data_IF_598670801032
#
_entry.id   IF_598670801032
#
_cell.length_a   1.000
_cell.length_b   1.000
_cell.length_c   1.000
_cell.angle_alpha   90.00
_cell.angle_beta   90.00
_cell.angle_gamma   90.00
#
_symmetry.space_group_name_H-M   'P 1'
#
loop_
_entity.id
_entity.type
_entity.pdbx_description
1 polymer ?
#
# COMPACT_ATOMS: atom_id res chain seq x y z
N UNK A 1 -24.52 -3.77 16.59
CA UNK A 1 -22.97 -4.59 15.75
C UNK A 1 -22.73 -5.55 16.77
N UNK A 2 -22.41 -6.87 16.24
CA UNK A 2 -22.24 -7.60 17.89
C UNK A 2 -20.66 -7.51 17.48
N UNK A 3 -19.72 -8.13 18.77
CA UNK A 3 -18.42 -8.17 18.80
C UNK A 3 -17.76 -9.01 17.36
N UNK A 4 -18.79 -10.23 17.46
CA UNK A 4 -18.28 -11.16 16.77
C UNK A 4 -17.55 -10.83 15.07
N UNK A 5 -18.79 -9.83 14.90
CA UNK A 5 -18.30 -8.98 13.76
C UNK A 5 -17.90 -8.05 12.88
N UNK A 6 -17.30 -7.90 14.78
CA UNK A 6 -16.06 -6.66 14.66
C UNK A 6 -15.06 -7.64 14.39
N UNK A 7 -15.38 -8.57 15.66
CA UNK A 7 -13.26 -9.64 15.02
C UNK A 7 -13.55 -10.35 14.16
N UNK A 8 -14.19 -11.00 13.12
CA UNK A 8 -14.30 -11.69 12.43
C UNK A 8 -13.77 -10.51 10.97
N UNK A 9 -14.44 -9.22 10.88
CA UNK A 9 -13.40 -8.16 10.25
C UNK A 9 -12.06 -7.83 10.30
N UNK A 10 -11.65 -7.33 12.21
CA UNK A 10 -10.38 -7.57 12.35
C UNK A 10 -9.46 -8.45 11.99
N UNK A 11 -10.07 -9.85 12.26
CA UNK A 11 -9.19 -10.76 11.37
C UNK A 11 -8.83 -10.91 9.96
N UNK A 12 -9.95 -10.82 9.51
CA UNK A 12 -10.32 -10.91 7.56
C UNK A 12 -8.92 -9.60 7.23
N UNK A 13 -8.98 -8.29 7.69
CA UNK A 13 -7.96 -7.38 7.11
C UNK A 13 -6.83 -7.57 7.79
N UNK A 14 -6.23 -7.99 9.17
CA UNK A 14 -5.36 -7.91 10.01
C UNK A 14 -4.39 -8.82 9.66
N UNK A 15 -4.73 -9.79 9.36
CA UNK A 15 -3.99 -11.29 9.35
C UNK A 15 -3.53 -11.94 7.85
N UNK A 16 -4.14 -11.28 6.66
CA UNK A 16 -3.67 -11.35 5.18
C UNK A 16 -2.60 -10.46 4.95
N UNK A 17 -2.37 -9.22 5.96
CA UNK A 17 -1.48 -8.03 5.88
C UNK A 17 -0.32 -8.78 6.58
N UNK A 18 -0.50 -9.22 7.69
CA UNK A 18 0.79 -9.91 8.55
C UNK A 18 1.61 -10.76 7.34
N UNK A 19 0.85 -12.06 6.94
CA UNK A 19 1.30 -12.71 5.79
C UNK A 19 1.95 -11.73 5.24
N UNK A 20 1.59 -11.27 4.29
CA UNK A 20 2.44 -10.19 3.50
C UNK A 20 3.15 -9.74 4.25
N UNK A 21 3.31 -9.18 5.47
CA UNK A 21 4.60 -8.66 6.11
C UNK A 21 5.60 -9.68 6.24
N UNK A 22 5.51 -10.71 7.01
CA UNK A 22 6.12 -11.39 6.94
C UNK A 22 6.82 -11.64 5.68
N UNK A 23 6.55 -12.37 4.59
CA UNK A 23 6.51 -12.30 3.53
C UNK A 23 7.91 -11.08 2.55
N UNK A 24 7.40 -10.29 2.67
CA UNK A 24 8.03 -9.58 2.31
C UNK A 24 9.30 -8.98 3.52
N UNK A 25 9.14 -8.99 4.58
CA UNK A 25 10.32 -8.90 5.61
C UNK A 25 11.16 -9.75 5.54
N UNK A 26 11.06 -11.41 4.64
CA UNK A 26 11.88 -12.19 4.38
C UNK A 26 13.16 -11.71 3.14
N UNK A 27 12.52 -10.83 2.39
CA UNK A 27 13.61 -10.61 1.53
C UNK A 27 15.00 -9.46 2.36
N UNK A 28 14.77 -8.96 3.00
CA UNK A 28 15.50 -8.41 4.37
C UNK A 28 16.24 -9.37 5.04
N UNK A 29 16.09 -10.95 5.10
CA UNK A 29 16.73 -11.50 6.35
C UNK A 29 18.44 -11.20 6.98
N UNK A 30 18.65 -10.72 6.11
CA UNK A 30 20.64 -10.65 6.46
C UNK A 30 20.88 -9.48 7.17
N UNK A 31 19.95 -8.36 6.85
CA UNK A 31 19.95 -7.26 7.73
C UNK A 31 18.59 -6.69 8.31
N UNK A 32 17.65 -7.22 9.43
CA UNK A 32 16.22 -7.37 9.43
C UNK A 32 16.35 -6.22 10.54
N UNK A 33 15.26 -5.45 10.02
CA UNK A 33 14.95 -3.90 10.55
C UNK A 33 14.67 -4.19 11.97
N UNK A 34 14.69 -3.26 12.90
CA UNK A 34 14.10 -3.30 14.25
C UNK A 34 12.32 -3.54 14.74
N UNK A 35 12.18 -4.76 15.01
CA UNK A 35 10.77 -4.65 15.09
C UNK A 35 10.26 -4.25 15.32
N UNK A 36 10.82 -3.00 16.34
CA UNK A 36 9.76 -1.58 17.08
C UNK A 36 9.46 -0.42 15.91
N UNK A 37 10.19 -0.68 15.01
CA UNK A 37 10.19 0.18 13.38
C UNK A 37 9.31 -0.09 12.56
N UNK A 38 9.35 -1.23 12.91
CA UNK A 38 8.27 -2.13 11.70
C UNK A 38 7.02 -1.82 12.24
N UNK A 39 6.93 -2.79 13.75
CA UNK A 39 4.88 -2.27 13.88
C UNK A 39 5.34 -0.94 14.12
N UNK A 40 6.13 0.10 14.68
CA UNK A 40 5.64 1.66 14.31
C UNK A 40 5.08 1.63 12.63
N UNK A 41 6.04 1.53 12.28
CA UNK A 41 5.51 1.85 10.30
C UNK A 41 4.14 0.90 10.21
N UNK A 42 3.87 0.24 10.60
CA UNK A 42 2.72 -0.61 10.41
C UNK A 42 1.35 0.09 10.92
N UNK A 43 1.66 0.39 12.08
CA UNK A 43 0.81 1.22 12.84
C UNK A 43 0.67 2.61 12.19
N UNK A 44 1.23 3.46 12.09
CA UNK A 44 1.60 4.86 11.35
C UNK A 44 0.46 4.44 10.04
N UNK A 45 1.05 3.55 9.12
CA UNK A 45 0.05 2.99 7.93
C UNK A 45 -1.14 2.59 8.24
N UNK A 46 -1.65 2.12 9.46
CA UNK A 46 -3.00 1.96 10.12
C UNK A 46 -4.11 3.40 10.07
N UNK A 47 -2.79 3.55 10.75
CA UNK A 47 -3.43 5.17 11.28
C UNK A 47 -3.46 6.46 9.88
N UNK A 48 -3.21 6.57 8.93
CA UNK A 48 -3.32 7.08 7.61
C UNK A 48 -4.76 6.44 6.89
N UNK A 49 -5.48 5.41 7.35
CA UNK A 49 -6.86 5.21 7.15
C UNK A 49 -7.79 6.02 7.44
N UNK A 50 -7.47 6.40 8.40
CA UNK A 50 -8.11 7.09 9.57
C UNK A 50 -8.15 8.58 9.39
N UNK A 51 -7.24 9.62 8.52
CA UNK A 51 -7.14 10.84 7.89
C UNK A 51 -7.67 10.71 6.17
N UNK A 52 -7.03 9.23 6.24
CA UNK A 52 -7.38 9.19 4.19
C UNK A 52 -8.70 9.35 4.04
N UNK A 53 -9.58 8.52 4.78
CA UNK A 53 -11.11 7.92 3.92
C UNK A 53 -12.05 9.15 4.74
N UNK A 54 -11.96 9.97 5.50
CA UNK A 54 -12.93 11.37 5.45
C UNK A 54 -12.44 12.25 4.53
N UNK A 55 -11.49 12.21 4.06
CA UNK A 55 -10.67 13.46 3.16
C UNK A 55 -11.44 12.30 1.19
N UNK A 56 -11.31 11.40 1.30
CA UNK A 56 -11.79 10.50 0.22
C UNK A 56 -13.31 11.14 0.39
N UNK A 57 -14.30 10.77 1.15
CA UNK A 57 -15.64 11.25 1.45
C UNK A 57 -16.09 12.74 1.46
N UNK A 58 -15.19 13.59 1.96
CA UNK A 58 -15.37 14.91 1.39
C UNK A 58 -14.79 15.02 -0.28
N UNK A 59 -14.07 14.68 -0.75
CA UNK A 59 -14.02 14.46 -1.97
C UNK A 59 -14.92 13.92 -2.70
N UNK A 60 -16.05 13.07 -2.55
CA UNK A 60 -17.24 12.53 -3.04
C UNK A 60 -18.31 13.80 -2.94
N UNK A 61 -18.16 13.93 -2.01
CA UNK A 61 -19.41 15.10 -1.18
C UNK A 61 -19.44 16.44 -2.40
N UNK A 62 -17.56 17.31 -2.40
CA UNK A 62 -17.69 18.07 -3.26
C UNK A 62 -17.63 17.98 -4.85
N UNK A 63 -17.74 16.55 -5.02
CA UNK A 63 -17.39 16.61 -6.37
C UNK A 63 -18.96 15.53 -7.34
N UNK A 64 -19.94 15.34 -6.85
CA UNK A 64 -20.74 14.76 -6.98
C UNK A 64 -21.18 13.90 -8.84
N UNK A 65 -20.78 12.73 -9.14
CA UNK A 65 -21.44 12.36 -10.29
C UNK A 65 -19.56 12.41 -10.80
N UNK A 66 -18.72 13.27 -10.54
CA UNK A 66 -17.31 13.03 -11.25
C UNK A 66 -16.66 11.52 -10.69
N UNK A 67 -16.75 10.51 -11.49
CA UNK A 67 -16.09 9.73 -11.02
C UNK A 67 -14.39 9.58 -11.19
N UNK A 68 -14.23 10.37 -12.18
CA UNK A 68 -12.61 9.91 -12.56
C UNK A 68 -11.70 11.07 -12.01
N UNK A 69 -12.12 12.15 -11.32
CA UNK A 69 -11.50 13.37 -10.71
C UNK A 69 -11.34 12.83 -9.70
N UNK A 70 -12.70 11.94 -8.62
CA UNK A 70 -12.64 11.64 -7.35
C UNK A 70 -11.48 10.59 -7.39
N UNK A 71 -11.66 9.55 -7.96
CA UNK A 71 -10.36 8.30 -8.59
C UNK A 71 -9.27 8.81 -8.40
N UNK A 72 -8.85 10.15 -9.02
CA UNK A 72 -7.39 10.32 -9.09
C UNK A 72 -7.48 11.03 -7.67
N UNK A 73 -8.15 11.74 -7.11
CA UNK A 73 -7.41 12.50 -5.78
C UNK A 73 -7.48 11.53 -4.74
N UNK A 74 -8.49 10.47 -4.60
CA UNK A 74 -8.55 9.16 -3.68
C UNK A 74 -6.79 8.88 -3.93
N UNK A 75 -6.41 8.35 -5.13
CA UNK A 75 -4.88 7.60 -4.73
C UNK A 75 -4.29 8.61 -5.03
N UNK A 76 -4.02 10.24 -5.09
CA UNK A 76 -3.00 10.70 -4.68
C UNK A 76 -2.84 10.97 -2.59
N UNK A 77 -4.28 10.98 -2.23
CA UNK A 77 -3.96 10.86 -0.83
C UNK A 77 -3.94 9.67 0.07
N UNK A 78 -3.83 8.54 -0.70
CA UNK A 78 -3.55 7.05 0.00
C UNK A 78 -2.15 6.96 -0.43
N UNK A 79 -1.46 7.65 -1.99
CA UNK A 79 -0.04 7.18 -2.01
C UNK A 79 0.61 8.48 -0.93
N UNK A 80 0.02 9.69 -1.06
CA UNK A 80 0.71 10.81 -0.11
C UNK A 80 0.55 10.27 1.70
N UNK A 81 -0.21 9.77 2.28
CA UNK A 81 -0.37 9.68 3.21
C UNK A 81 0.32 7.88 3.65
N UNK A 82 0.48 7.00 2.91
CA UNK A 82 1.67 5.87 3.20
C UNK A 82 2.87 6.66 3.20
N UNK A 83 3.17 6.88 2.48
CA UNK A 83 4.52 7.89 2.03
C UNK A 83 4.94 8.44 3.41
N UNK A 84 4.30 9.30 3.48
CA UNK A 84 4.27 10.08 5.38
C UNK A 84 4.26 8.42 6.40
N UNK A 85 3.61 7.84 6.20
CA UNK A 85 3.93 6.61 7.34
C UNK A 85 4.86 6.13 7.26
N UNK A 86 5.42 5.90 6.21
CA UNK A 86 6.65 5.20 5.66
C UNK A 86 7.88 6.22 6.31
N UNK A 87 8.01 7.60 6.18
CA UNK A 87 9.00 8.35 6.46
C UNK A 87 9.35 8.52 8.13
N UNK A 88 7.91 8.51 8.81
CA UNK A 88 7.74 8.94 9.99
C UNK A 88 8.10 7.59 11.25
N UNK A 89 7.85 6.47 10.04
CA UNK A 89 7.99 5.34 10.72
C UNK A 89 8.93 4.99 11.19
N UNK A 90 9.91 4.74 10.09
CA UNK A 90 11.47 4.26 10.11
C UNK A 90 12.71 4.94 8.92
N UNK A 91 12.02 5.71 7.78
CA UNK A 91 13.27 6.17 7.38
C UNK A 91 13.60 7.66 7.65
N UNK A 92 12.78 8.44 8.18
CA UNK A 92 13.90 9.41 9.40
C UNK A 92 14.79 8.99 10.72
N UNK A 93 14.83 7.70 10.65
CA UNK A 93 15.62 7.15 12.04
C UNK A 93 16.63 7.29 11.37
N UNK A 94 17.53 6.75 12.48
CA UNK A 94 19.17 6.23 12.20
C UNK A 94 19.52 4.29 11.57
N UNK A 95 18.58 3.74 11.95
CA UNK A 95 18.66 2.44 11.30
C UNK A 95 17.98 2.27 10.11
N UNK A 96 17.35 3.37 9.04
CA UNK A 96 17.62 3.29 7.56
C UNK A 96 18.80 3.59 7.16
N UNK A 97 19.56 2.97 6.93
CA UNK A 97 21.23 2.97 6.58
C UNK A 97 21.58 1.98 5.54
N UNK A 98 20.42 1.16 4.99
CA UNK A 98 21.10 0.70 3.31
C UNK A 98 19.93 1.03 2.69
N UNK A 99 19.67 1.10 1.44
CA UNK A 99 19.09 1.43 0.29
C UNK A 99 17.90 0.59 0.80
N UNK A 100 17.78 -0.77 0.81
CA UNK A 100 16.54 -1.70 0.86
C UNK A 100 15.96 -1.40 1.76
N UNK A 101 16.33 -0.72 2.76
CA UNK A 101 14.97 0.09 4.07
C UNK A 101 14.42 1.08 3.49
N UNK A 102 14.32 1.31 2.61
CA UNK A 102 13.45 2.25 1.72
C UNK A 102 12.02 1.97 1.17
N UNK A 103 12.80 0.97 0.71
CA UNK A 103 11.19 -0.72 0.36
C UNK A 103 10.56 -1.28 1.38
N UNK A 104 11.63 -2.14 2.42
CA UNK A 104 10.76 -2.17 3.51
C UNK A 104 9.96 -1.46 4.29
N UNK A 105 10.28 -0.19 4.61
CA UNK A 105 9.04 0.62 4.94
C UNK A 105 8.49 0.97 4.58
N UNK A 106 8.55 1.21 3.15
CA UNK A 106 7.36 1.67 1.82
C UNK A 106 6.26 0.54 2.31
N UNK A 107 6.82 -0.60 2.04
CA UNK A 107 6.12 -1.78 1.87
C UNK A 107 5.52 -2.12 3.21
N UNK A 108 5.66 -1.75 4.69
CA UNK A 108 5.43 -1.81 5.82
C UNK A 108 3.97 -1.05 5.82
N UNK A 109 4.43 0.60 5.69
CA UNK A 109 3.26 1.53 5.31
C UNK A 109 2.16 1.01 5.07
N UNK A 110 2.32 0.66 3.69
CA UNK A 110 1.08 0.39 2.61
C UNK A 110 0.44 -1.39 3.02
N UNK A 111 1.09 -2.26 4.02
CA UNK A 111 0.54 -3.56 4.58
C UNK A 111 -0.31 -3.00 5.64
N UNK A 112 0.08 -2.10 6.46
CA UNK A 112 -0.56 -1.26 7.60
C UNK A 112 -1.76 -0.35 7.24
N UNK A 113 -1.51 0.12 6.09
CA UNK A 113 -3.07 1.32 5.42
C UNK A 113 -3.91 -0.19 4.71
N UNK A 114 -3.37 -1.17 3.95
CA UNK A 114 -4.20 -2.19 3.56
C UNK A 114 -4.74 -2.94 5.09
N UNK A 115 -4.29 -3.52 6.04
CA UNK A 115 -5.25 -4.23 7.58
C UNK A 115 -5.96 -3.20 7.75
N UNK A 116 -5.97 -1.81 7.99
CA UNK A 116 -7.29 -1.50 8.41
C UNK A 116 -8.23 -0.83 7.16
N UNK A 117 -7.85 -0.53 6.50
CA UNK A 117 -8.67 -0.27 5.39
C UNK A 117 -9.58 -1.66 4.90
N UNK A 118 -8.92 -2.58 4.89
CA UNK A 118 -9.75 -4.06 4.29
C UNK A 118 -11.03 -4.06 5.75
N UNK A 119 -10.39 -3.90 6.91
CA UNK A 119 -10.80 -4.48 8.17
C UNK A 119 -12.18 -3.28 8.31
N UNK A 120 -12.07 -2.40 7.42
CA UNK A 120 -13.14 -1.25 7.66
C UNK A 120 -14.11 -2.10 6.52
N UNK A 121 -13.86 -1.81 5.01
CA UNK A 121 -14.02 -2.54 4.24
C UNK A 121 -14.97 -3.70 4.40
N UNK A 122 -14.49 -4.87 5.33
CA UNK A 122 -15.68 -5.78 5.77
C UNK A 122 -16.04 -5.59 6.40
N UNK A 123 -16.04 -4.70 7.45
CA UNK A 123 -17.29 -4.53 8.58
C UNK A 123 -18.61 -4.12 8.12
N UNK A 124 -18.49 -3.08 6.90
CA UNK A 124 -20.19 -2.77 6.18
C UNK A 124 -20.79 -4.18 6.10
N UNK A 125 -20.13 -4.45 4.76
CA UNK A 125 -20.42 -5.58 4.34
C UNK A 125 -21.41 -6.98 5.53
N UNK A 126 -20.64 -6.98 6.75
CA UNK A 126 -20.61 -7.91 7.61
C UNK A 126 -22.27 -7.35 8.48
N UNK A 127 -21.86 -6.41 8.83
CA UNK A 127 -23.16 -5.45 9.47
C UNK A 127 -24.37 -5.77 9.06
N UNK A 128 -24.20 -5.73 7.69
CA UNK A 128 -25.50 -5.61 6.62
C UNK A 128 -26.10 -7.18 6.88
N UNK A 129 -25.86 -8.18 7.04
CA UNK A 129 -25.43 -9.31 6.96
C UNK A 129 -25.56 -10.21 5.48
N UNK A 130 -25.09 -9.67 4.40
CA UNK A 130 -24.23 -9.71 3.50
C UNK A 130 -23.10 -10.78 3.35
N UNK A 131 -23.06 -11.71 3.80
CA UNK A 131 -21.88 -12.96 3.88
C UNK A 131 -21.78 -13.16 2.39
N UNK A 132 -22.47 -13.34 1.93
CA UNK A 132 -22.08 -13.82 -0.11
C UNK A 132 -21.29 -12.91 -0.90
N UNK A 133 -22.02 -11.64 -0.43
CA UNK A 133 -21.25 -10.11 -0.97
C UNK A 133 -19.77 -9.59 -0.50
N UNK A 134 -19.85 -10.13 0.89
CA UNK A 134 -18.51 -9.83 1.56
C UNK A 134 -17.51 -10.65 1.11
N UNK A 135 -17.71 -12.23 0.86
CA UNK A 135 -16.79 -12.91 0.67
C UNK A 135 -16.78 -12.52 -0.95
N UNK A 136 -17.63 -12.90 -1.86
CA UNK A 136 -17.41 -12.33 -3.26
C UNK A 136 -16.91 -11.31 -3.78
N UNK A 137 -17.16 -10.12 -3.13
CA UNK A 137 -16.54 -8.89 -3.65
C UNK A 137 -15.46 -8.60 -2.93
N UNK A 138 -15.13 -9.09 -1.79
CA UNK A 138 -14.23 -9.33 -0.44
C UNK A 138 -13.14 -10.13 -1.33
N UNK A 139 -13.26 -11.18 -1.89
CA UNK A 139 -11.78 -12.13 -2.08
C UNK A 139 -10.95 -11.49 -3.67
N UNK A 140 -11.44 -11.05 -4.33
CA UNK A 140 -10.99 -10.03 -5.44
C UNK A 140 -10.52 -8.95 -4.86
N UNK A 141 -11.48 -7.88 -4.86
CA UNK A 141 -10.61 -6.33 -4.26
C UNK A 141 -9.57 -6.78 -3.43
N UNK A 142 -10.26 -7.56 -1.96
CA UNK A 142 -9.20 -7.95 -1.18
C UNK A 142 -7.67 -8.58 -1.62
N UNK A 143 -7.26 -9.51 -2.91
CA UNK A 143 -6.26 -9.52 -2.78
C UNK A 143 -5.36 -8.76 -3.50
N UNK A 144 -6.29 -8.23 -4.83
CA UNK A 144 -5.94 -7.38 -6.13
C UNK A 144 -5.89 -6.16 -5.41
N UNK A 145 -6.57 -5.58 -4.31
CA UNK A 145 -6.21 -3.93 -3.86
C UNK A 145 -4.86 -4.13 -2.94
N UNK A 146 -5.18 -5.42 -1.81
CA UNK A 146 -3.25 -5.70 -1.31
C UNK A 146 -2.30 -5.41 -2.20
N UNK A 147 -1.97 -6.31 -2.89
CA UNK A 147 -0.99 -6.27 -4.22
C UNK A 147 -0.72 -4.36 -4.74
N UNK A 148 -1.81 -3.73 -4.92
CA UNK A 148 -1.81 -2.60 -5.80
C UNK A 148 -0.95 -2.10 -4.68
N UNK A 149 -1.38 -1.53 -3.38
CA UNK A 149 -0.75 -0.59 -2.54
C UNK A 149 0.50 -1.16 -2.16
N UNK A 150 1.22 -2.59 -2.05
CA UNK A 150 2.37 -2.98 -2.02
C UNK A 150 2.93 -2.52 -3.09
N UNK A 151 2.21 -3.04 -4.14
CA UNK A 151 3.19 -2.42 -5.35
C UNK A 151 3.40 -1.13 -5.49
N UNK A 152 2.55 -0.10 -5.61
CA UNK A 152 2.67 1.66 -5.94
C UNK A 152 3.75 1.94 -4.77
N UNK A 153 3.86 1.25 -3.48
CA UNK A 153 4.50 1.76 -2.50
C UNK A 153 6.05 1.70 -2.62
N UNK A 154 5.99 0.54 -2.83
CA UNK A 154 7.45 -0.14 -3.95
C UNK A 154 7.63 0.47 -4.93
N UNK A 155 7.05 1.21 -5.70
CA UNK A 155 7.64 1.99 -6.57
C UNK A 155 7.96 3.00 -6.09
N UNK A 156 7.58 3.97 -4.98
CA UNK A 156 7.87 4.78 -4.69
C UNK A 156 9.58 4.11 -3.47
N UNK A 157 9.53 3.30 -3.12
CA UNK A 157 10.42 2.47 -1.97
C UNK A 157 11.82 2.33 -2.78
N UNK A 158 11.69 1.90 -3.96
CA UNK A 158 12.56 1.28 -5.16
C UNK A 158 13.14 2.87 -5.62
N UNK A 159 12.88 3.93 -6.14
CA UNK A 159 12.96 4.92 -6.55
C UNK A 159 14.16 5.65 -5.40
N UNK A 160 13.66 5.64 -4.16
CA UNK A 160 14.36 6.15 -3.11
C UNK A 160 15.69 5.24 -2.79
N UNK A 161 15.45 4.20 -2.82
CA UNK A 161 16.46 2.68 -2.57
C UNK A 161 17.60 2.98 -3.92
N UNK A 162 17.21 3.62 -5.37
CA UNK A 162 18.35 3.70 -6.13
C UNK A 162 18.77 5.04 -6.46
N UNK A 163 18.44 6.07 -5.29
CA UNK A 163 18.83 6.96 -5.68
C UNK A 163 19.23 7.81 -4.05
N UNK A 164 19.42 6.51 -3.02
CA UNK A 164 19.86 6.60 -1.90
C UNK A 164 21.20 7.11 -1.58
N UNK A 165 22.39 7.20 -2.19
CA UNK A 165 23.92 7.52 -2.22
C UNK A 165 23.78 8.76 -3.48
N UNK A 166 22.83 9.14 -3.49
CA UNK A 166 23.04 10.06 -4.94
C UNK A 166 22.49 11.54 -4.38
N UNK A 167 22.73 12.72 -4.79
CA UNK A 167 23.01 13.93 -3.82
C UNK A 167 21.43 14.19 -3.96
N UNK A 168 20.94 15.06 -2.79
CA UNK A 168 19.64 15.56 -2.50
C UNK A 168 18.62 15.91 -3.39
N UNK A 169 19.27 16.58 -4.63
CA UNK A 169 18.77 17.21 -5.82
C UNK A 169 18.20 16.15 -6.41
N UNK A 170 18.77 15.10 -6.50
CA UNK A 170 18.56 14.04 -7.28
C UNK A 170 17.67 13.18 -6.92
N UNK A 171 17.60 13.09 -5.45
CA UNK A 171 16.77 12.27 -5.02
C UNK A 171 15.29 12.64 -4.96
N UNK A 172 15.04 13.76 -4.86
CA UNK A 172 13.58 14.78 -4.44
C UNK A 172 13.38 14.36 -6.18
N UNK A 173 13.89 14.48 -7.18
CA UNK A 173 13.67 13.98 -8.63
C UNK A 173 12.84 12.84 -8.52
N UNK A 174 13.47 12.01 -7.90
CA UNK A 174 13.27 10.63 -8.12
C UNK A 174 11.93 10.31 -7.41
N UNK A 175 11.64 10.76 -6.00
CA UNK A 175 10.68 10.51 -5.31
C UNK A 175 9.61 11.38 -6.07
N UNK A 176 9.87 12.24 -6.86
CA UNK A 176 8.55 13.04 -7.27
C UNK A 176 7.92 12.37 -8.37
N UNK A 177 9.18 11.51 -9.26
CA UNK A 177 8.27 11.00 -10.30
C UNK A 177 8.01 9.88 -9.79
N UNK A 178 8.48 9.12 -8.70
CA UNK A 178 8.06 8.17 -8.37
C UNK A 178 6.47 7.69 -7.73
N UNK A 179 6.51 8.98 -6.59
CA UNK A 179 5.00 9.32 -6.51
C UNK A 179 4.05 9.19 -7.49
N UNK A 180 4.23 10.14 -8.41
CA UNK A 180 3.39 10.26 -9.90
C UNK A 180 3.23 8.88 -10.22
N UNK A 181 4.61 8.12 -10.72
CA UNK A 181 4.24 6.71 -11.25
C UNK A 181 2.98 5.97 -10.08
N UNK A 182 3.61 5.69 -8.75
CA UNK A 182 2.41 5.49 -8.27
C UNK A 182 1.70 5.77 -8.12
N UNK A 183 0.87 7.01 -8.23
CA UNK A 183 -0.59 7.26 -8.38
C UNK A 183 -0.83 6.91 -9.45
N UNK A 184 -0.39 6.76 -11.29
CA UNK A 184 -0.71 6.76 -12.19
C UNK A 184 -0.85 4.96 -11.89
N UNK A 185 -0.34 4.25 -11.65
CA UNK A 185 -0.18 2.96 -11.32
C UNK A 185 -1.61 2.10 -10.83
N UNK A 186 -2.15 3.43 -9.02
CA UNK A 186 -3.12 3.33 -8.83
C UNK A 186 -4.21 3.44 -9.51
N UNK A 187 -4.37 4.60 -9.78
CA UNK A 187 -5.56 5.19 -10.89
C UNK A 187 -5.84 4.24 -11.95
N UNK A 188 -4.97 3.73 -12.40
CA UNK A 188 -5.12 2.67 -13.59
C UNK A 188 -5.64 1.53 -13.05
N UNK A 189 -5.31 1.14 -12.03
CA UNK A 189 -6.04 -0.16 -11.58
C UNK A 189 -7.33 0.08 -10.89
N UNK A 190 -7.80 1.28 -10.30
CA UNK A 190 -9.05 1.51 -9.97
C UNK A 190 -9.58 1.69 -11.28
N UNK A 191 -9.11 2.59 -12.53
CA UNK A 191 -10.42 2.40 -13.54
C UNK A 191 -9.94 0.61 -14.34
N UNK A 192 -9.74 0.13 -14.47
CA UNK A 192 -9.36 -1.40 -14.82
C UNK A 192 -10.77 -2.04 -14.05
N UNK A 193 -10.44 -1.65 -12.72
CA UNK A 193 -11.60 -2.86 -12.01
C UNK A 193 -13.13 -2.20 -12.07
N UNK A 194 -13.18 -0.27 -12.28
CA UNK A 194 -14.43 0.05 -11.97
C UNK A 194 -15.20 0.02 -13.57
N UNK A 195 -14.33 -0.19 -14.66
CA UNK A 195 -14.99 0.63 -16.18
C UNK A 195 -14.56 -0.53 -16.76
N UNK A 196 -14.11 -1.65 -16.91
CA UNK A 196 -13.86 -2.70 -17.87
C UNK A 196 -14.54 -4.00 -17.41
N UNK A 197 -15.23 -4.37 -16.25
CA UNK A 197 -15.67 -5.65 -15.58
C UNK A 197 -14.58 -6.76 -15.57
N UNK A 198 -15.01 -7.27 -16.36
CA UNK A 198 -14.21 -9.16 -15.92
C UNK A 198 -13.27 -8.57 -16.77
N UNK A 199 -12.88 -8.55 -17.79
CA UNK A 199 -11.67 -8.56 -18.38
C UNK A 199 -10.85 -7.51 -17.70
N UNK A 200 -11.19 -6.08 -17.21
CA UNK A 200 -10.67 -4.93 -16.96
C UNK A 200 -10.01 -5.36 -15.62
N UNK A 201 -10.80 -6.63 -14.59
CA UNK A 201 -9.84 -7.08 -13.71
C UNK A 201 -9.22 -8.14 -14.15
N UNK A 202 -9.01 -9.00 -14.68
CA UNK A 202 -8.23 -9.81 -14.87
C UNK A 202 -6.85 -9.08 -15.28
N UNK A 203 -6.98 -7.64 -16.02
CA UNK A 203 -5.59 -7.01 -16.66
C UNK A 203 -5.26 -6.28 -15.20
N UNK A 204 -6.37 -5.61 -14.27
CA UNK A 204 -5.87 -5.16 -13.38
C UNK A 204 -4.46 -6.08 -11.98
N UNK A 205 -5.22 -7.16 -12.28
CA UNK A 205 -4.49 -8.25 -11.44
C UNK A 205 -3.27 -8.67 -11.88
N UNK A 206 -3.47 -9.12 -13.37
CA UNK A 206 -2.09 -9.44 -14.11
C UNK A 206 -1.05 -8.23 -14.18
N UNK A 207 -1.45 -6.83 -13.95
CA UNK A 207 -0.92 -5.50 -13.56
C UNK A 207 -0.22 -5.92 -12.53
N UNK A 208 -0.78 -5.87 -11.55
CA UNK A 208 -0.03 -6.00 -10.00
C UNK A 208 0.85 -7.00 -9.72
N UNK A 209 0.50 -8.36 -10.52
CA UNK A 209 1.51 -9.35 -10.41
C UNK A 209 2.17 -9.45 -11.10
N UNK A 210 2.52 -8.98 -12.14
CA UNK A 210 3.82 -7.99 -13.08
C UNK A 210 4.64 -7.49 -12.06
N UNK A 211 3.92 -6.65 -11.55
CA UNK A 211 4.50 -5.46 -10.39
C UNK A 211 4.98 -5.95 -9.23
N UNK A 212 4.80 -6.90 -8.77
CA UNK A 212 5.04 -7.66 -7.42
C UNK A 212 6.53 -8.58 -8.46
N UNK A 213 6.36 -9.16 -9.79
CA UNK A 213 7.54 -9.45 -9.87
C UNK A 213 8.67 -8.37 -10.16
N UNK A 214 8.28 -7.44 -10.18
CA UNK A 214 9.25 -6.48 -10.38
C UNK A 214 9.98 -5.76 -9.24
N UNK A 215 8.93 -5.58 -8.34
CA UNK A 215 9.11 -5.41 -7.14
C UNK A 215 10.46 -6.42 -6.43
N UNK A 216 10.22 -7.46 -6.52
CA UNK A 216 11.39 -8.89 -6.56
C UNK A 216 12.38 -8.50 -6.69
N UNK A 217 12.55 -7.98 -7.76
CA UNK A 217 13.57 -7.62 -8.97
C UNK A 217 14.43 -6.17 -8.29
N UNK A 218 13.82 -5.53 -7.79
CA UNK A 218 14.12 -4.03 -7.24
C UNK A 218 14.54 -4.45 -5.80
N UNK A 219 14.08 -5.17 -5.05
CA UNK A 219 14.75 -5.54 -3.86
C UNK A 219 16.34 -6.29 -4.10
N UNK A 220 16.52 -7.36 -4.99
CA UNK A 220 17.49 -7.94 -5.22
C UNK A 220 18.49 -7.09 -5.84
N UNK A 221 17.88 -5.77 -6.08
CA UNK A 221 18.81 -4.64 -7.02
C UNK A 221 19.14 -3.80 -5.82
N UNK A 222 17.97 -3.43 -5.01
CA UNK A 222 18.53 -2.38 -3.86
C UNK A 222 19.75 -3.00 -3.02
N UNK A 223 19.82 -4.36 -2.49
CA UNK A 223 20.79 -5.11 -1.64
C UNK A 223 22.09 -5.16 -2.38
N UNK A 224 22.42 -5.47 -3.79
CA UNK A 224 23.24 -4.88 -4.67
C UNK A 224 24.04 -3.23 -4.27
N UNK A 225 23.13 -2.46 -3.95
CA UNK A 225 23.60 -0.89 -3.89
C UNK A 225 24.16 -0.86 -2.95
N UNK A 226 24.04 -1.46 -1.43
CA UNK A 226 24.67 -1.15 -0.13
C UNK A 226 26.01 -1.49 -0.58
N UNK A 227 26.87 -0.64 0.50
CA UNK A 227 28.72 -0.61 0.38
C UNK A 227 29.00 -2.42 1.40
N UNK A 228 29.44 -3.14 0.63
CA UNK A 228 29.64 -4.37 1.19
C UNK A 228 30.51 -4.21 2.34
#
# INVERSE_FOLDING_TARGET
MSIEIIFWAFFGGIVPALLWLDFWLHEDRKHPEPRNLVARTFLLGMLAVLFVLPLQKGTDVMMPGLIMPAIIIWAILEELFKFIAGWLGGMRTNENDEPVDQIVYMITAALGFVALENTLFILGPLADADIAGSVITGNLRFIGASLLHIVSSGIIGSAMAFSFYKSRKVRVVYIRRAIVAAVIFHVLFNVLILKFGGTGTILAFSAVWVGAIGLLWAFERAKKIAPR
#
